data_IF_950968078561
#
_entry.id   IF_950968078561
#
_cell.length_a   1.000
_cell.length_b   1.000
_cell.length_c   1.000
_cell.angle_alpha   90.00
_cell.angle_beta   90.00
_cell.angle_gamma   90.00
#
_symmetry.space_group_name_H-M   'P 1'
#
loop_
_entity.id
_entity.type
_entity.pdbx_description
1 polymer ?
#
# COMPACT_ATOMS: atom_id res chain seq x y z
N UNK A 1 -36.09 -30.91 1.22
CA UNK A 1 -35.61 -30.37 0.15
C UNK A 1 -34.57 -30.67 -0.22
N UNK A 2 -34.30 -31.19 -1.53
CA UNK A 2 -32.97 -31.56 -1.98
C UNK A 2 -31.90 -31.68 -1.74
N UNK A 3 -30.85 -32.50 -1.46
CA UNK A 3 -29.53 -32.24 -1.19
C UNK A 3 -28.80 -31.30 -2.23
N UNK A 4 -29.04 -31.13 -3.49
CA UNK A 4 -28.75 -30.52 -4.66
C UNK A 4 -29.45 -28.92 -4.64
N UNK A 5 -30.08 -28.74 -3.60
CA UNK A 5 -30.99 -27.36 -3.71
C UNK A 5 -30.01 -26.49 -2.74
N UNK A 6 -29.53 -27.47 -1.43
CA UNK A 6 -28.83 -26.86 -0.75
C UNK A 6 -27.17 -27.22 -0.83
N UNK A 7 -26.97 -27.41 -1.39
CA UNK A 7 -25.46 -27.79 -2.77
C UNK A 7 -25.47 -26.15 -2.96
N UNK A 8 -26.77 -25.86 -3.83
CA UNK A 8 -26.88 -24.64 -4.99
C UNK A 8 -27.11 -23.19 -4.27
N UNK A 9 -27.39 -23.38 -2.78
CA UNK A 9 -27.57 -22.40 -2.28
C UNK A 9 -26.25 -21.69 -1.46
N UNK A 10 -25.48 -22.91 -0.91
CA UNK A 10 -24.08 -22.97 -0.75
C UNK A 10 -23.44 -22.31 -1.64
N UNK A 11 -23.16 -22.74 -2.92
CA UNK A 11 -22.59 -22.14 -3.66
C UNK A 11 -22.68 -20.47 -4.44
N UNK A 12 -24.01 -20.16 -4.29
CA UNK A 12 -24.55 -19.27 -4.32
C UNK A 12 -23.84 -17.96 -3.20
N UNK A 13 -23.87 -18.90 -1.98
CA UNK A 13 -23.45 -17.77 -0.68
C UNK A 13 -22.02 -17.75 -0.72
N UNK A 14 -21.60 -18.15 -1.41
CA UNK A 14 -20.03 -18.60 -1.81
C UNK A 14 -19.72 -17.27 -2.73
N UNK A 15 -20.25 -17.65 -3.67
CA UNK A 15 -19.68 -16.67 -4.90
C UNK A 15 -20.24 -15.58 -4.20
N UNK A 16 -21.25 -14.88 -3.87
CA UNK A 16 -21.98 -13.59 -3.05
C UNK A 16 -20.56 -13.09 -2.41
N UNK A 17 -20.12 -13.90 -1.49
CA UNK A 17 -19.25 -13.24 -0.57
C UNK A 17 -17.70 -13.49 -1.61
N UNK A 18 -17.67 -13.98 -2.23
CA UNK A 18 -16.11 -13.97 -3.18
C UNK A 18 -16.53 -12.42 -4.09
N UNK A 19 -17.66 -12.30 -4.51
CA UNK A 19 -17.89 -10.95 -5.23
C UNK A 19 -17.99 -9.34 -4.34
N UNK A 20 -18.28 -9.49 -2.95
CA UNK A 20 -18.41 -8.64 -1.97
C UNK A 20 -17.05 -8.23 -1.62
N UNK A 21 -16.32 -9.45 -1.09
CA UNK A 21 -15.02 -9.60 -1.11
C UNK A 21 -13.47 -8.58 -2.15
N UNK A 22 -13.98 -9.01 -3.34
CA UNK A 22 -13.42 -8.48 -4.42
C UNK A 22 -13.60 -7.18 -4.54
N UNK A 23 -15.12 -6.64 -4.43
CA UNK A 23 -15.52 -5.10 -4.67
C UNK A 23 -14.22 -4.41 -3.47
N UNK A 24 -14.58 -4.84 -1.92
CA UNK A 24 -14.06 -4.43 -0.88
C UNK A 24 -12.37 -4.21 -1.47
N UNK A 25 -11.75 -4.96 -1.92
CA UNK A 25 -10.05 -5.00 -2.04
C UNK A 25 -10.01 -3.77 -3.10
N UNK A 26 -10.92 -3.89 -3.85
CA UNK A 26 -10.95 -2.57 -5.26
C UNK A 26 -10.96 -1.52 -4.78
N UNK A 27 -12.45 -1.30 -3.97
CA UNK A 27 -12.73 0.13 -2.78
C UNK A 27 -11.34 0.93 -2.19
N UNK A 28 -10.26 -0.39 -1.36
CA UNK A 28 -9.44 -0.24 -0.50
C UNK A 28 -7.76 0.28 -1.53
N UNK A 29 -7.90 -0.72 -2.62
CA UNK A 29 -7.21 0.34 -3.45
C UNK A 29 -6.79 0.93 -3.90
N UNK A 30 -8.41 1.92 -4.16
CA UNK A 30 -8.66 3.01 -4.95
C UNK A 30 -8.54 4.43 -3.50
N UNK A 31 -8.19 3.66 -2.66
CA UNK A 31 -8.05 4.97 -1.11
C UNK A 31 -6.47 4.96 -0.83
N UNK A 32 -5.66 3.48 -1.26
CA UNK A 32 -4.34 4.28 -1.51
C UNK A 32 -3.59 5.20 -1.84
N UNK A 33 -2.43 6.06 -1.39
CA UNK A 33 -2.31 7.25 -1.88
C UNK A 33 -1.13 6.91 -3.06
N UNK A 34 -1.53 6.19 -4.62
CA UNK A 34 -0.82 5.98 -5.95
C UNK A 34 -1.75 6.16 -6.93
N UNK A 35 -1.23 7.18 -7.64
CA UNK A 35 -1.93 7.18 -9.13
C UNK A 35 -3.17 5.31 -9.23
N UNK A 36 -3.88 5.56 -9.84
CA UNK A 36 -5.30 4.97 -10.20
C UNK A 36 -4.77 3.68 -11.06
N UNK A 37 -3.86 4.06 -11.96
CA UNK A 37 -3.26 3.06 -12.79
C UNK A 37 -2.08 2.01 -12.80
N UNK A 38 -2.07 1.92 -11.30
CA UNK A 38 -1.28 1.67 -10.46
C UNK A 38 -2.04 0.28 -9.66
N UNK A 39 -2.70 1.49 -8.99
CA UNK A 39 -3.47 0.84 -7.73
C UNK A 39 -4.76 -0.30 -8.24
N UNK A 40 -4.99 -0.38 -9.80
CA UNK A 40 -6.31 -0.49 -9.96
C UNK A 40 -5.48 -2.36 -10.79
N UNK A 41 -4.22 -2.23 -10.83
CA UNK A 41 -3.65 -3.70 -11.31
C UNK A 41 -3.23 -4.38 -10.30
N UNK A 42 -3.24 -4.11 -8.73
CA UNK A 42 -2.99 -4.58 -7.56
C UNK A 42 -3.47 -5.84 -7.19
N UNK A 43 -2.75 -7.17 -7.04
CA UNK A 43 -3.42 -8.59 -6.48
C UNK A 43 -3.93 -8.30 -4.93
N UNK A 44 -4.47 -8.42 -4.12
CA UNK A 44 -4.89 -8.84 -3.03
C UNK A 44 -4.11 -8.61 -1.63
N UNK A 45 -2.77 -9.20 -2.49
CA UNK A 45 -2.25 -9.83 -1.10
C UNK A 45 -1.12 -8.11 -1.01
N UNK A 46 -0.88 -7.72 -1.89
CA UNK A 46 -0.07 -6.11 -2.76
C UNK A 46 -1.04 -4.82 -1.83
N UNK A 47 -2.29 -5.62 -1.71
CA UNK A 47 -3.30 -4.07 -1.59
C UNK A 47 -3.36 -4.33 0.02
N UNK A 48 -3.35 -5.58 0.25
CA UNK A 48 -2.91 -5.45 2.51
C UNK A 48 -2.00 -5.34 2.79
N UNK A 49 -0.52 -5.58 1.80
CA UNK A 49 0.62 -4.98 2.42
C UNK A 49 1.09 -3.71 2.51
N UNK A 50 0.62 -3.21 1.22
CA UNK A 50 0.53 -1.47 0.81
C UNK A 50 -0.27 -0.79 2.04
N UNK A 51 -1.31 -1.39 2.41
CA UNK A 51 -2.16 -0.84 3.12
C UNK A 51 -1.51 -0.70 4.75
N UNK A 52 -1.21 -1.74 4.91
CA UNK A 52 -0.85 -1.84 6.37
C UNK A 52 0.48 -1.25 6.22
N UNK A 53 1.22 -1.32 5.63
CA UNK A 53 2.62 -0.35 5.41
C UNK A 53 2.49 1.54 5.46
N UNK A 54 1.27 1.77 5.00
CA UNK A 54 0.83 2.99 4.64
C UNK A 54 0.64 3.46 6.05
N UNK A 55 -0.05 2.59 6.61
CA UNK A 55 -1.11 2.66 8.17
C UNK A 55 0.35 2.96 9.05
N UNK A 56 1.14 1.94 9.44
CA UNK A 56 2.31 2.04 9.92
C UNK A 56 3.20 2.99 10.01
N UNK A 57 2.87 3.66 8.67
CA UNK A 57 4.13 4.95 8.19
C UNK A 57 3.30 6.06 8.86
N UNK A 58 2.44 6.25 8.75
CA UNK A 58 1.33 7.40 9.22
C UNK A 58 1.81 7.09 10.69
N UNK A 59 1.34 5.96 11.32
CA UNK A 59 1.38 6.40 12.96
C UNK A 59 2.96 6.27 13.44
N UNK A 60 4.03 6.38 12.82
CA UNK A 60 5.38 6.53 12.97
C UNK A 60 5.30 8.12 12.85
N UNK A 61 4.59 8.70 11.48
CA UNK A 61 4.76 10.48 11.70
C UNK A 61 4.00 10.93 12.21
N UNK A 62 2.71 10.59 12.55
CA UNK A 62 2.17 11.16 13.64
C UNK A 62 2.39 11.04 15.33
N UNK A 63 3.75 10.24 15.57
CA UNK A 63 4.50 10.37 16.80
C UNK A 63 4.92 11.20 17.03
N UNK A 64 5.71 11.98 15.48
CA UNK A 64 7.02 12.66 15.47
C UNK A 64 5.84 14.48 15.68
N UNK A 65 6.67 14.76 16.58
CA UNK A 65 5.87 16.73 16.42
C UNK A 65 6.37 17.07 14.87
N UNK A 66 5.65 17.11 13.90
CA UNK A 66 5.74 17.51 12.75
C UNK A 66 5.45 19.04 12.80
N UNK A 67 6.82 19.63 13.03
CA UNK A 67 6.95 20.91 12.69
C UNK A 67 6.31 21.53 11.51
N UNK A 68 5.55 22.99 11.47
CA UNK A 68 5.08 23.84 10.20
C UNK A 68 6.23 24.22 9.48
N UNK A 69 6.26 22.84 8.41
CA UNK A 69 7.76 23.69 7.68
C UNK A 69 7.52 24.40 7.00
N UNK A 70 8.39 25.91 6.51
CA UNK A 70 8.77 26.88 6.14
C UNK A 70 8.24 26.53 4.81
N UNK A 71 7.58 27.72 3.59
CA UNK A 71 7.29 26.98 2.10
C UNK A 71 8.22 26.99 1.43
N UNK A 72 9.21 27.61 1.80
CA UNK A 72 10.93 27.46 1.09
C UNK A 72 11.25 25.88 1.53
N UNK A 73 11.35 25.76 2.93
CA UNK A 73 11.83 23.74 2.58
C UNK A 73 10.88 23.31 2.05
N UNK A 74 9.79 23.39 1.83
CA UNK A 74 9.00 22.29 0.86
C UNK A 74 9.06 22.24 -0.16
N UNK A 75 9.78 23.15 -0.91
CA UNK A 75 10.22 23.46 -2.41
C UNK A 75 11.20 22.63 -2.51
N UNK A 76 12.38 22.80 -1.69
CA UNK A 76 13.98 21.98 -1.20
C UNK A 76 13.19 20.78 -0.59
N UNK A 77 12.39 20.14 -0.81
CA UNK A 77 12.59 18.54 -0.28
C UNK A 77 12.25 17.82 -1.38
N UNK A 78 11.94 18.08 -2.49
CA UNK A 78 12.20 17.27 -3.51
C UNK A 78 13.68 17.29 -4.15
N UNK A 79 14.46 17.89 -3.84
CA UNK A 79 16.15 17.88 -3.67
C UNK A 79 16.81 17.52 -3.17
N UNK A 80 16.52 16.58 -1.52
CA UNK A 80 17.24 15.77 -0.95
C UNK A 80 16.98 14.62 -1.06
N UNK A 81 16.10 13.54 -2.25
CA UNK A 81 16.14 12.54 -2.12
C UNK A 81 17.11 12.57 -3.90
N UNK A 82 17.00 13.36 -4.73
CA UNK A 82 18.19 13.72 -5.40
C UNK A 82 19.34 13.62 -5.39
N UNK A 83 19.85 13.95 -4.34
CA UNK A 83 21.31 14.78 -3.86
C UNK A 83 21.77 13.64 -3.29
N UNK A 84 20.37 12.40 -2.85
CA UNK A 84 21.22 11.48 -2.04
C UNK A 84 21.75 10.37 -2.64
N UNK A 85 22.80 9.99 -2.88
CA UNK A 85 23.49 8.59 -3.80
C UNK A 85 22.85 7.41 -3.27
N UNK A 86 21.41 7.11 -3.04
CA UNK A 86 21.27 5.93 -2.41
C UNK A 86 19.84 5.77 -2.03
N UNK A 87 19.58 5.55 -1.22
CA UNK A 87 17.59 5.38 -0.99
C UNK A 87 17.49 5.15 0.29
N UNK A 88 15.87 5.76 0.61
CA UNK A 88 15.22 5.45 2.12
C UNK A 88 14.36 4.08 2.13
N UNK A 89 15.01 3.44 3.54
CA UNK A 89 14.14 2.52 3.78
C UNK A 89 13.69 2.41 5.21
N UNK A 90 12.40 2.14 5.48
CA UNK A 90 12.13 2.07 7.29
C UNK A 90 11.55 1.00 7.06
N UNK A 91 12.06 0.34 8.47
CA UNK A 91 11.93 -1.33 8.91
C UNK A 91 10.86 -1.04 10.22
N UNK A 92 10.69 -2.11 10.58
CA UNK A 92 10.18 -2.77 11.60
C UNK A 92 11.20 -2.83 12.81
N UNK A 93 10.98 -3.63 13.91
CA UNK A 93 12.10 -4.18 14.89
C UNK A 93 11.73 -5.51 14.06
N UNK A 94 10.93 -6.29 13.64
CA UNK A 94 10.82 -7.49 13.04
C UNK A 94 11.92 -7.74 11.77
N UNK A 95 12.13 -6.50 11.40
CA UNK A 95 12.85 -6.32 9.72
C UNK A 95 11.55 -6.54 9.05
N UNK A 96 10.04 -6.53 9.09
CA UNK A 96 9.47 -6.10 7.87
C UNK A 96 10.20 -4.74 7.24
N UNK A 97 9.85 -4.50 5.68
CA UNK A 97 9.80 -3.40 5.34
C UNK A 97 8.45 -2.24 5.32
N UNK A 98 8.54 -1.17 5.65
CA UNK A 98 7.35 -0.33 6.09
C UNK A 98 7.62 0.56 4.61
N UNK A 99 8.78 0.89 4.61
CA UNK A 99 8.74 2.36 3.62
C UNK A 99 9.87 2.03 2.69
N UNK A 100 10.08 2.20 1.48
CA UNK A 100 10.78 2.54 0.41
C UNK A 100 11.05 3.71 -0.33
N UNK A 101 12.41 4.40 -0.64
CA UNK A 101 11.65 5.63 -1.56
C UNK A 101 11.54 5.37 -3.05
N UNK A 102 11.06 5.96 -3.85
CA UNK A 102 10.99 5.33 -5.50
C UNK A 102 12.37 5.37 -5.89
N UNK A 103 13.30 6.20 -5.74
CA UNK A 103 14.75 6.14 -5.88
C UNK A 103 15.06 4.72 -5.97
N UNK A 104 14.81 3.59 -5.30
CA UNK A 104 15.22 2.33 -5.05
C UNK A 104 15.58 1.40 -6.49
N UNK A 105 14.48 1.89 -7.37
CA UNK A 105 14.95 0.78 -8.66
C UNK A 105 16.36 2.00 -9.25
N UNK A 106 17.01 3.19 -9.09
CA UNK A 106 18.12 3.17 -9.99
C UNK A 106 19.36 2.57 -9.44
N UNK A 107 19.13 2.18 -7.86
CA UNK A 107 20.28 1.31 -7.39
C UNK A 107 20.01 -0.26 -7.50
N UNK A 108 18.40 -0.77 -7.13
CA UNK A 108 18.43 -2.51 -7.41
C UNK A 108 17.40 -2.40 -8.81
N UNK A 109 17.07 -1.81 -9.34
CA UNK A 109 16.43 -2.26 -10.18
C UNK A 109 14.45 -2.84 -9.71
N UNK A 110 14.28 -2.00 -8.58
CA UNK A 110 13.42 -2.86 -7.97
C UNK A 110 12.13 -1.87 -7.65
N UNK A 111 10.55 -2.00 -7.45
CA UNK A 111 9.76 -0.53 -7.57
C UNK A 111 8.98 -0.93 -6.55
N UNK A 112 9.17 0.59 -5.53
CA UNK A 112 7.96 0.56 -4.22
C UNK A 112 6.86 -0.26 -4.17
N UNK A 113 6.62 0.32 -5.18
CA UNK A 113 5.10 -0.57 -5.54
C UNK A 113 5.01 -2.40 -4.92
N UNK A 114 5.95 -3.16 -5.19
CA UNK A 114 6.21 -4.60 -5.43
C UNK A 114 6.66 -5.12 -3.89
N UNK A 115 7.49 -4.56 -3.21
CA UNK A 115 8.17 -4.35 -2.04
C UNK A 115 7.23 -3.35 -0.67
#
# INVERSE_FOLDING_TARGET
>A
ISSERRKEKSRDAARCRRSKESEVFYELAHQLPLPHTVSAHLDKASIMRLTISYLRMRKLLDAGELETEAKMEKELNCFYLKALDGFVMVLSEDGDMIYMSENVNKCMGLTQVKY
#
